data_IF_455534481362
#
_entry.id   IF_455534481362
#
_cell.length_a   1.000
_cell.length_b   1.000
_cell.length_c   1.000
_cell.angle_alpha   90.00
_cell.angle_beta   90.00
_cell.angle_gamma   90.00
#
_symmetry.space_group_name_H-M   'P 1'
#
loop_
_entity.id
_entity.type
_entity.pdbx_description
1 polymer ?
#
# COMPACT_ATOMS: atom_id res chain seq x y z
N UNK A 1 -0.45 -39.40 -30.85
CA UNK A 1 -1.06 -37.63 -30.30
C UNK A 1 0.48 -36.81 -29.72
N UNK A 2 -0.14 -36.22 -30.63
CA UNK A 2 1.44 -35.10 -30.19
C UNK A 2 1.32 -34.53 -29.26
N UNK A 3 2.36 -35.03 -28.05
CA UNK A 3 2.38 -33.90 -27.14
C UNK A 3 2.84 -32.50 -27.43
N UNK A 4 2.02 -31.73 -27.97
CA UNK A 4 2.39 -30.17 -28.06
C UNK A 4 2.82 -29.33 -26.57
N UNK A 5 4.54 -29.40 -26.22
CA UNK A 5 5.49 -28.95 -25.54
C UNK A 5 4.89 -27.31 -25.66
N UNK A 6 4.36 -27.07 -24.57
CA UNK A 6 3.80 -25.85 -23.99
C UNK A 6 4.70 -25.04 -23.97
N UNK A 7 5.62 -24.17 -24.78
CA UNK A 7 6.14 -22.93 -24.18
C UNK A 7 5.97 -22.44 -22.64
N UNK A 8 7.08 -22.84 -21.74
CA UNK A 8 6.64 -22.52 -20.52
C UNK A 8 6.44 -20.33 -20.71
N UNK A 9 5.33 -20.03 -19.70
CA UNK A 9 4.87 -18.45 -19.66
C UNK A 9 6.35 -17.94 -19.33
N UNK A 10 6.46 -16.46 -20.15
CA UNK A 10 7.38 -15.77 -20.03
C UNK A 10 7.42 -15.42 -18.60
N UNK A 11 6.49 -15.65 -17.91
CA UNK A 11 6.63 -15.38 -16.33
C UNK A 11 7.44 -16.10 -15.41
N UNK A 12 7.33 -17.34 -15.52
CA UNK A 12 7.64 -18.88 -15.15
C UNK A 12 9.01 -18.29 -15.65
N UNK A 13 9.63 -18.14 -16.11
CA UNK A 13 11.20 -17.63 -16.57
C UNK A 13 11.59 -16.77 -16.96
N UNK A 14 10.99 -15.74 -15.72
CA UNK A 14 11.35 -14.57 -15.49
C UNK A 14 12.28 -14.52 -14.14
N UNK A 15 13.73 -14.11 -14.32
CA UNK A 15 14.45 -13.76 -13.12
C UNK A 15 14.45 -12.36 -12.65
N UNK A 16 13.92 -12.04 -11.63
CA UNK A 16 13.53 -10.72 -11.42
C UNK A 16 15.50 -10.19 -10.69
N UNK A 17 16.44 -10.94 -10.11
CA UNK A 17 17.76 -10.59 -10.00
C UNK A 17 17.74 -9.85 -8.58
N UNK A 18 16.87 -10.16 -7.48
CA UNK A 18 16.62 -9.74 -6.45
C UNK A 18 17.58 -10.61 -5.30
N UNK A 19 18.55 -9.93 -4.88
CA UNK A 19 19.68 -10.77 -3.62
C UNK A 19 18.75 -10.25 -2.81
N UNK A 20 19.02 -11.30 -1.50
CA UNK A 20 18.43 -11.66 -0.36
C UNK A 20 18.89 -10.31 0.93
N UNK A 21 18.81 -9.57 1.00
CA UNK A 21 18.89 -8.28 2.25
C UNK A 21 19.16 -8.76 3.24
N UNK A 22 20.06 -8.21 4.00
CA UNK A 22 20.07 -8.37 5.37
C UNK A 22 19.73 -6.76 6.03
N UNK A 23 19.15 -6.98 7.25
CA UNK A 23 18.64 -5.58 8.20
C UNK A 23 19.70 -5.61 9.01
N UNK A 24 20.33 -4.13 9.05
CA UNK A 24 21.72 -4.17 10.25
C UNK A 24 20.76 -5.04 11.80
N UNK A 25 19.76 -4.66 12.44
CA UNK A 25 19.18 -4.84 13.11
C UNK A 25 19.11 -6.46 13.45
N UNK A 26 18.95 -7.40 12.50
CA UNK A 26 18.99 -8.68 12.80
C UNK A 26 18.15 -9.47 11.70
N UNK A 27 17.40 -10.40 11.78
CA UNK A 27 16.94 -11.18 10.68
C UNK A 27 15.33 -10.70 10.40
N UNK A 28 15.42 -9.67 9.78
CA UNK A 28 13.94 -8.39 9.63
C UNK A 28 13.73 -8.61 8.11
N UNK A 29 12.97 -8.40 7.67
CA UNK A 29 12.71 -8.57 5.93
C UNK A 29 12.36 -7.51 5.93
N UNK A 30 11.43 -6.23 6.68
CA UNK A 30 10.72 -5.52 6.84
C UNK A 30 11.66 -4.23 6.80
N UNK A 31 11.48 -2.96 6.16
CA UNK A 31 12.09 -1.54 6.83
C UNK A 31 12.07 -1.19 8.49
N UNK A 32 12.76 -0.92 9.10
CA UNK A 32 12.88 -0.27 10.24
C UNK A 32 11.37 0.76 10.85
N UNK A 33 10.89 1.46 9.56
CA UNK A 33 9.75 2.08 9.86
C UNK A 33 8.72 1.69 9.96
N UNK A 34 8.61 0.65 8.59
CA UNK A 34 7.08 -0.28 9.09
C UNK A 34 7.71 -1.03 10.40
N UNK A 35 8.37 -1.78 10.89
CA UNK A 35 8.40 -2.22 11.97
C UNK A 35 8.13 -1.33 13.34
N UNK A 36 8.45 -0.04 13.21
CA UNK A 36 8.21 0.47 14.29
C UNK A 36 6.94 1.83 14.36
N UNK A 37 5.74 1.26 13.36
CA UNK A 37 4.85 1.93 13.37
C UNK A 37 3.92 1.64 14.88
N UNK A 38 3.43 3.03 15.51
CA UNK A 38 2.70 2.83 17.10
C UNK A 38 1.34 1.61 16.24
N UNK A 39 0.91 0.93 17.63
CA UNK A 39 -0.21 0.24 17.25
C UNK A 39 -1.61 0.82 17.14
N UNK A 40 -2.20 1.03 16.50
CA UNK A 40 -3.00 -0.26 15.92
C UNK A 40 -2.43 0.06 14.08
N UNK A 41 -1.43 1.26 13.95
CA UNK A 41 -1.54 1.16 12.46
C UNK A 41 -0.25 0.30 11.85
N UNK A 42 0.20 -0.10 13.04
CA UNK A 42 1.44 -1.78 12.14
C UNK A 42 0.16 -2.81 12.18
N UNK A 43 -0.52 -2.96 12.20
CA UNK A 43 -1.70 -3.95 12.42
C UNK A 43 -2.71 -3.76 10.99
N UNK A 44 -2.43 -4.80 9.62
CA UNK A 44 -3.64 -4.52 9.06
C UNK A 44 -4.69 -5.09 9.29
N UNK A 45 -5.68 -4.10 10.78
CA UNK A 45 -6.86 -4.54 11.10
C UNK A 45 -7.85 -3.52 11.16
N UNK A 46 -8.45 -3.18 9.77
CA UNK A 46 -9.25 -2.37 9.76
C UNK A 46 -10.32 -1.93 10.70
N UNK A 47 -10.91 -3.17 11.15
CA UNK A 47 -12.11 -3.21 12.40
C UNK A 47 -11.35 -2.90 13.46
N UNK A 48 -10.33 -3.08 14.49
CA UNK A 48 -9.76 -2.37 15.25
C UNK A 48 -9.15 -0.52 14.84
N UNK A 49 -8.72 -0.86 13.99
CA UNK A 49 -8.57 0.99 13.57
C UNK A 49 -9.56 1.82 13.52
N UNK A 50 -10.73 1.28 12.68
CA UNK A 50 -12.01 2.37 12.34
C UNK A 50 -12.54 2.04 13.89
N UNK A 51 -12.29 1.92 15.18
CA UNK A 51 -12.82 1.79 16.22
C UNK A 51 -12.50 2.59 17.10
N UNK A 52 -10.90 2.98 16.79
CA UNK A 52 -10.13 4.07 17.67
C UNK A 52 -10.52 5.28 18.11
N UNK A 53 -10.19 5.99 19.30
CA UNK A 53 -11.21 7.26 19.27
C UNK A 53 -10.46 8.45 18.97
N UNK A 54 -11.12 9.09 18.41
CA UNK A 54 -10.60 10.05 17.91
C UNK A 54 -10.41 11.82 18.60
N UNK A 55 -9.07 11.06 19.31
CA UNK A 55 -8.80 12.27 20.22
C UNK A 55 -7.12 12.98 19.52
N UNK A 56 -6.85 14.38 20.18
CA UNK A 56 -5.79 14.73 19.42
C UNK A 56 -4.42 13.58 19.61
N UNK A 57 -3.98 13.18 20.40
CA UNK A 57 -3.25 11.96 20.28
C UNK A 57 -3.21 11.13 19.64
N UNK A 58 -4.53 10.08 18.81
CA UNK A 58 -4.36 9.66 17.70
C UNK A 58 -4.36 10.21 16.48
N UNK A 59 -5.10 11.90 16.33
CA UNK A 59 -4.65 12.84 15.24
C UNK A 59 -2.62 12.93 15.09
N UNK A 60 -2.35 12.98 15.75
CA UNK A 60 -0.55 13.06 16.34
C UNK A 60 0.15 12.12 15.91
N UNK A 61 -0.08 10.74 16.13
CA UNK A 61 -0.35 9.65 15.68
C UNK A 61 -0.49 9.52 14.33
N UNK A 62 -1.36 9.70 14.11
CA UNK A 62 -2.09 9.95 12.45
C UNK A 62 -1.17 9.90 11.35
N UNK A 63 -0.87 11.45 11.85
CA UNK A 63 0.15 12.61 11.24
C UNK A 63 2.00 12.23 11.30
N UNK A 64 1.87 11.64 12.29
CA UNK A 64 3.34 10.93 12.19
C UNK A 64 3.58 9.65 11.13
N UNK A 65 2.59 8.79 11.25
CA UNK A 65 2.55 7.56 10.54
C UNK A 65 2.69 7.96 9.22
N UNK A 66 1.36 9.03 8.55
CA UNK A 66 1.30 9.08 7.01
C UNK A 66 2.89 9.84 6.66
N UNK A 67 3.57 10.81 7.58
CA UNK A 67 4.88 11.14 7.34
C UNK A 67 5.79 10.56 7.26
N UNK A 68 6.12 9.42 7.94
CA UNK A 68 6.83 8.35 8.05
C UNK A 68 7.16 7.31 6.93
N UNK A 69 5.60 7.15 6.27
CA UNK A 69 5.46 6.52 4.90
C UNK A 69 5.79 7.35 3.81
N UNK A 70 5.74 8.72 3.94
CA UNK A 70 5.91 9.66 2.74
C UNK A 70 7.47 9.77 2.18
N UNK A 71 8.67 9.97 3.66
CA UNK A 71 9.52 10.24 3.55
C UNK A 71 10.83 9.34 3.99
N UNK A 72 10.41 8.29 4.73
CA UNK A 72 11.32 7.35 4.39
C UNK A 72 11.61 6.34 3.28
N UNK A 73 12.92 6.82 2.69
CA UNK A 73 13.32 6.35 1.52
C UNK A 73 12.93 4.47 1.59
N UNK A 74 13.43 3.51 2.21
CA UNK A 74 13.48 2.78 2.39
C UNK A 74 12.20 1.84 2.32
N UNK A 75 10.93 2.63 2.08
CA UNK A 75 9.03 2.01 2.00
C UNK A 75 9.12 2.10 0.57
N UNK A 76 10.21 3.08 -0.44
CA UNK A 76 9.76 2.92 -1.95
C UNK A 76 10.64 1.97 -2.54
N UNK A 77 11.02 1.26 -2.57
CA UNK A 77 12.04 0.38 -3.29
C UNK A 77 11.65 0.04 -4.51
N UNK A 78 12.78 0.33 -5.71
CA UNK A 78 12.78 -0.23 -6.93
C UNK A 78 12.46 -1.87 -6.93
N UNK A 79 11.15 -2.00 -7.21
CA UNK A 79 10.66 -3.59 -7.40
C UNK A 79 10.86 -3.65 -8.92
N UNK A 80 11.56 -4.71 -8.96
CA UNK A 80 11.38 -4.88 -10.89
C UNK A 80 9.97 -5.62 -10.98
N UNK A 81 9.71 -5.30 -12.34
CA UNK A 81 8.04 -5.63 -13.03
C UNK A 81 8.18 -7.09 -13.56
N UNK A 82 7.59 -7.51 -13.45
CA UNK A 82 6.92 -9.09 -14.41
C UNK A 82 6.91 -9.07 -15.80
N UNK A 83 7.29 -9.48 -16.91
CA UNK A 83 7.05 -9.05 -18.22
C UNK A 83 5.43 -9.04 -18.57
N UNK A 84 4.36 -9.59 -17.90
CA UNK A 84 3.36 -9.07 -17.62
C UNK A 84 2.54 -8.74 -16.20
N UNK A 85 1.60 -8.00 -16.72
CA UNK A 85 0.95 -7.56 -15.43
C UNK A 85 -0.16 -8.99 -15.89
N UNK A 86 -0.20 -9.77 -14.41
CA UNK A 86 -1.27 -10.61 -14.50
C UNK A 86 -1.11 -11.57 -13.03
N UNK A 87 -0.69 -12.76 -13.53
CA UNK A 87 -1.06 -14.09 -12.88
C UNK A 87 -0.18 -14.25 -11.29
N UNK A 88 1.21 -13.86 -11.95
CA UNK A 88 2.40 -13.56 -11.05
C UNK A 88 2.09 -12.97 -9.95
N UNK A 89 1.43 -11.30 -10.08
CA UNK A 89 1.43 -10.30 -9.01
C UNK A 89 -0.06 -11.19 -8.18
N UNK A 90 -0.82 -11.68 -8.79
CA UNK A 90 -1.83 -13.06 -7.73
C UNK A 90 -1.29 -13.81 -6.84
N UNK A 91 -0.48 -14.41 -7.42
CA UNK A 91 0.60 -15.17 -6.59
C UNK A 91 1.52 -14.61 -5.38
N UNK A 92 2.38 -13.41 -5.61
CA UNK A 92 2.72 -12.69 -5.16
C UNK A 92 1.71 -12.02 -3.70
N UNK A 93 0.25 -11.94 -4.26
CA UNK A 93 -0.23 -11.53 -2.87
C UNK A 93 -0.90 -12.83 -2.46
N UNK A 94 -1.30 -13.46 -2.67
CA UNK A 94 -1.42 -14.67 -1.97
C UNK A 94 -0.02 -15.33 -1.30
N UNK A 95 0.98 -14.80 -1.48
CA UNK A 95 1.96 -15.42 -0.45
C UNK A 95 2.21 -14.39 0.21
N UNK A 96 1.70 -12.87 0.43
CA UNK A 96 1.99 -11.82 1.36
C UNK A 96 0.86 -12.13 1.96
N UNK A 97 -0.65 -12.54 1.54
CA UNK A 97 -1.60 -12.98 2.79
C UNK A 97 -1.47 -14.05 3.58
N UNK A 98 -0.47 -15.39 3.08
CA UNK A 98 -0.11 -16.54 3.82
C UNK A 98 1.38 -15.56 5.01
N UNK A 99 1.99 -14.73 4.70
CA UNK A 99 2.74 -13.93 5.55
C UNK A 99 2.06 -13.45 6.24
N UNK A 100 1.24 -12.42 6.14
CA UNK A 100 0.04 -12.13 7.26
C UNK A 100 -0.61 -12.87 7.97
N UNK A 101 -0.91 -14.22 7.95
CA UNK A 101 -1.74 -14.79 8.56
C UNK A 101 -0.75 -15.34 9.48
N UNK A 102 0.99 -15.39 9.28
CA UNK A 102 2.09 -16.00 10.06
C UNK A 102 2.46 -15.20 10.97
N UNK A 103 2.76 -14.29 10.51
CA UNK A 103 3.41 -13.07 10.81
C UNK A 103 2.97 -11.70 11.23
N UNK A 104 1.42 -11.65 11.63
CA UNK A 104 0.42 -10.38 11.41
C UNK A 104 0.98 -9.41 11.69
N UNK A 105 2.72 -9.00 12.48
CA UNK A 105 2.82 -7.89 12.55
C UNK A 105 4.04 -7.51 11.38
N UNK A 106 4.28 -6.07 11.09
CA UNK A 106 5.61 -5.99 10.54
C UNK A 106 6.81 -6.43 11.27
N UNK A 107 7.14 -6.27 12.22
CA UNK A 107 7.70 -6.23 13.36
C UNK A 107 8.32 -7.68 13.61
N UNK A 108 7.40 -8.86 12.92
CA UNK A 108 7.57 -10.01 13.23
C UNK A 108 8.09 -11.12 12.07
N UNK A 109 7.93 -9.97 10.95
CA UNK A 109 8.24 -10.45 9.59
C UNK A 109 9.85 -11.02 9.61
N UNK A 110 10.41 -12.00 9.44
CA UNK A 110 11.46 -12.75 9.51
C UNK A 110 12.23 -13.20 8.35
N UNK A 111 13.40 -13.24 8.00
CA UNK A 111 13.50 -14.01 6.93
C UNK A 111 13.52 -15.62 7.24
N UNK A 112 13.64 -16.20 8.54
CA UNK A 112 13.84 -17.33 9.31
C UNK A 112 11.92 -17.88 8.91
N UNK A 113 11.16 -16.93 9.25
CA UNK A 113 9.53 -17.19 9.23
C UNK A 113 9.40 -17.54 7.55
N UNK A 114 9.57 -16.04 6.99
CA UNK A 114 9.53 -16.79 5.29
C UNK A 114 10.16 -18.06 4.65
N UNK A 115 11.39 -18.20 5.28
CA UNK A 115 11.85 -19.83 4.61
C UNK A 115 11.23 -20.28 5.50
N UNK A 116 10.48 -20.69 6.32
CA UNK A 116 9.43 -21.97 6.76
C UNK A 116 8.22 -21.73 5.52
N UNK A 117 7.19 -20.81 5.42
CA UNK A 117 6.38 -20.52 4.86
C UNK A 117 7.27 -21.13 3.23
N UNK A 118 8.36 -20.46 2.70
CA UNK A 118 8.84 -21.20 1.48
C UNK A 118 9.01 -22.79 1.25
N UNK A 119 9.06 -23.25 2.45
CA UNK A 119 9.35 -24.54 2.95
C UNK A 119 7.87 -24.99 2.48
N UNK A 120 6.95 -25.02 3.28
CA UNK A 120 5.62 -25.12 3.32
C UNK A 120 4.89 -25.07 2.20
N UNK A 121 4.59 -23.86 1.56
CA UNK A 121 4.38 -23.59 -0.10
C UNK A 121 5.09 -25.20 -1.08
N UNK A 122 6.34 -25.17 -0.61
CA UNK A 122 7.37 -26.15 -1.59
C UNK A 122 6.57 -27.53 -1.49
N UNK A 123 5.86 -27.74 -0.40
CA UNK A 123 5.64 -29.42 -0.22
C UNK A 123 4.33 -29.17 -0.66
N UNK A 124 3.59 -28.17 -1.07
CA UNK A 124 2.11 -27.92 -1.36
C UNK A 124 1.76 -29.35 -2.64
N UNK A 125 0.92 -30.24 -2.74
CA UNK A 125 0.77 -31.27 -3.50
C UNK A 125 0.32 -31.18 -4.50
N UNK A 126 -0.37 -29.33 -5.08
CA UNK A 126 -0.56 -28.91 -6.12
C UNK A 126 0.41 -27.46 -6.42
N UNK A 127 1.80 -27.39 -6.04
CA UNK A 127 2.40 -25.95 -6.56
C UNK A 127 2.00 -26.16 -8.14
N UNK A 128 1.04 -24.94 -8.80
CA UNK A 128 1.43 -24.38 -9.89
C UNK A 128 2.48 -23.93 -10.61
N UNK A 129 3.09 -23.86 -11.67
CA UNK A 129 4.53 -23.33 -11.96
C UNK A 129 4.51 -22.02 -11.30
N UNK A 130 3.64 -20.56 -11.32
CA UNK A 130 3.83 -19.74 -10.90
C UNK A 130 4.25 -19.82 -9.63
N UNK A 131 3.30 -20.49 -8.35
CA UNK A 131 3.51 -20.92 -6.98
C UNK A 131 5.33 -21.04 -6.90
N UNK A 132 5.95 -21.97 -7.67
CA UNK A 132 7.31 -22.69 -7.38
C UNK A 132 8.04 -21.49 -8.08
N UNK A 133 7.75 -20.21 -8.72
CA UNK A 133 8.37 -19.39 -9.44
C UNK A 133 8.95 -18.33 -8.25
N UNK A 134 7.43 -18.23 -7.09
CA UNK A 134 7.46 -17.49 -6.14
C UNK A 134 8.35 -18.18 -4.65
N UNK A 135 8.35 -19.26 -5.09
CA UNK A 135 9.31 -20.32 -3.84
C UNK A 135 11.13 -19.93 -4.48
N UNK A 136 11.25 -20.10 -5.90
CA UNK A 136 12.55 -19.57 -6.00
C UNK A 136 13.06 -17.96 -6.01
N UNK A 137 12.28 -17.17 -6.00
CA UNK A 137 12.26 -16.17 -5.94
C UNK A 137 11.72 -14.92 -4.78
N UNK A 138 11.57 -15.64 -3.71
CA UNK A 138 10.92 -15.12 -2.62
C UNK A 138 11.24 -13.68 -2.40
N UNK A 139 12.65 -13.16 -2.41
CA UNK A 139 13.30 -12.25 -2.34
C UNK A 139 12.19 -10.91 -3.17
N UNK A 140 12.19 -11.18 -4.39
CA UNK A 140 11.06 -9.82 -5.39
C UNK A 140 9.86 -10.00 -4.56
N UNK A 141 9.23 -11.30 -4.26
CA UNK A 141 7.74 -11.13 -3.94
C UNK A 141 8.11 -10.11 -2.48
N UNK A 142 8.69 -10.58 -1.60
CA UNK A 142 8.91 -9.76 -0.24
C UNK A 142 9.96 -8.15 -0.59
N UNK A 143 9.96 -8.04 -1.27
CA UNK A 143 10.22 -6.70 -2.07
C UNK A 143 8.88 -6.06 -2.47
N UNK A 144 8.51 -6.60 -3.63
CA UNK A 144 6.76 -6.16 -3.38
C UNK A 144 6.12 -5.70 -2.48
N UNK A 145 6.08 -6.19 -1.38
CA UNK A 145 5.23 -6.21 -0.18
C UNK A 145 5.18 -4.99 0.56
N UNK A 146 6.41 -4.48 0.37
CA UNK A 146 6.65 -2.72 1.13
C UNK A 146 6.20 -2.05 0.46
N UNK A 147 5.92 -1.76 -0.74
CA UNK A 147 5.39 -0.43 -1.06
C UNK A 147 3.39 -1.16 -1.13
N UNK A 148 3.47 -1.93 -0.61
CA UNK A 148 1.99 -2.85 -0.40
C UNK A 148 1.27 -2.16 0.68
N UNK A 149 2.42 -2.59 1.67
CA UNK A 149 1.87 -2.83 3.28
C UNK A 149 1.91 -1.15 3.48
N UNK A 150 3.06 -0.23 2.48
CA UNK A 150 2.48 1.28 2.66
C UNK A 150 1.68 1.61 2.32
N UNK A 151 0.93 1.19 1.21
CA UNK A 151 -0.34 1.92 0.82
C UNK A 151 -1.48 0.94 1.44
N UNK A 152 -1.45 0.45 2.18
CA UNK A 152 -2.70 -0.70 2.78
C UNK A 152 -2.68 0.22 4.29
N UNK A 153 -1.74 0.84 5.02
CA UNK A 153 -1.30 1.84 5.93
C UNK A 153 -2.08 2.94 5.87
N UNK A 154 -1.30 3.70 4.63
CA UNK A 154 -2.04 5.19 4.17
C UNK A 154 -3.54 4.93 4.32
N UNK A 155 -4.11 3.85 3.07
CA UNK A 155 -5.93 3.75 3.16
C UNK A 155 -6.38 3.85 4.67
N UNK A 156 -5.72 2.71 5.68
CA UNK A 156 -6.38 2.84 6.74
C UNK A 156 -6.26 4.13 7.67
N UNK A 157 -5.53 4.90 7.43
CA UNK A 157 -5.37 6.17 7.94
C UNK A 157 -5.79 7.25 7.42
N UNK A 158 -6.04 7.45 6.20
CA UNK A 158 -7.28 8.34 5.81
C UNK A 158 -8.60 8.03 5.65
N UNK A 159 -9.00 6.50 5.77
CA UNK A 159 -10.19 6.58 6.28
C UNK A 159 -10.71 6.41 7.47
N UNK A 160 -10.13 6.39 8.35
CA UNK A 160 -9.98 6.54 9.82
C UNK A 160 -9.88 8.23 10.04
N UNK A 161 -9.69 8.81 9.55
CA UNK A 161 -9.62 10.49 9.18
C UNK A 161 -10.79 10.54 8.36
N UNK A 162 -11.28 10.32 7.38
CA UNK A 162 -12.50 10.64 7.12
C UNK A 162 -13.90 9.97 8.20
N UNK A 163 -13.65 9.25 8.78
CA UNK A 163 -15.05 8.52 10.11
C UNK A 163 -14.63 10.08 11.10
N UNK A 164 -14.07 11.54 10.82
CA UNK A 164 -13.99 12.05 11.94
C UNK A 164 -15.05 13.33 12.34
N UNK A 165 -16.64 13.69 13.01
CA UNK A 165 -17.09 14.39 12.56
C UNK A 165 -16.74 16.11 11.76
N UNK A 166 -15.54 16.31 12.70
CA UNK A 166 -15.02 17.60 12.31
C UNK A 166 -13.45 17.54 11.71
N UNK A 167 -13.61 17.66 10.15
CA UNK A 167 -12.26 17.60 9.48
C UNK A 167 -11.54 19.08 10.13
N UNK A 168 -12.47 19.74 9.87
CA UNK A 168 -11.33 21.08 10.48
C UNK A 168 -10.09 21.42 11.34
N UNK A 169 -10.12 20.63 12.28
CA UNK A 169 -9.15 19.96 13.38
C UNK A 169 -7.83 19.44 12.75
N UNK A 170 -7.99 19.10 11.48
CA UNK A 170 -6.42 18.00 11.65
C UNK A 170 -6.55 18.87 9.59
N UNK A 171 -7.48 19.32 9.51
CA UNK A 171 -7.17 20.36 7.71
C UNK A 171 -6.23 20.59 7.44
N UNK A 172 -5.24 21.49 8.48
CA UNK A 172 -4.13 22.28 8.36
C UNK A 172 -2.74 21.55 7.86
N UNK A 173 -2.90 19.99 8.20
CA UNK A 173 -1.79 18.90 8.34
C UNK A 173 -2.11 18.16 6.63
N UNK A 174 -3.41 17.62 6.73
CA UNK A 174 -4.16 16.84 6.47
C UNK A 174 -3.81 17.10 4.85
N UNK A 175 -4.82 17.98 4.16
CA UNK A 175 -4.83 18.50 3.14
C UNK A 175 -3.35 17.89 2.32
N UNK A 176 -1.87 18.61 2.82
CA UNK A 176 -0.81 18.79 2.64
C UNK A 176 -0.45 17.31 2.17
N UNK A 177 -0.84 16.33 3.66
CA UNK A 177 -0.06 15.23 3.08
C UNK A 177 -1.14 14.04 2.38
N UNK A 178 -2.29 14.28 2.22
CA UNK A 178 -3.03 13.65 1.59
C UNK A 178 -2.81 14.14 -0.42
N UNK A 179 -2.37 15.41 -0.49
CA UNK A 179 -1.77 15.41 -2.06
C UNK A 179 -0.66 14.81 -2.13
N UNK A 180 0.07 14.51 -1.23
CA UNK A 180 2.03 14.29 -1.18
C UNK A 180 1.62 12.76 -1.71
N UNK A 181 0.38 12.31 -0.58
CA UNK A 181 0.46 11.04 -0.92
C UNK A 181 -0.04 10.56 -2.17
N UNK A 182 -1.29 10.92 -2.44
CA UNK A 182 -2.10 10.87 -3.97
C UNK A 182 -0.61 11.29 -5.23
N UNK A 183 -0.10 12.28 -4.97
CA UNK A 183 1.29 12.40 -5.95
C UNK A 183 2.23 11.01 -6.04
N UNK A 184 2.17 10.54 -4.84
CA UNK A 184 3.45 9.22 -4.22
C UNK A 184 2.65 7.79 -5.03
N UNK A 185 1.53 8.11 -4.87
CA UNK A 185 0.45 6.81 -5.41
C UNK A 185 0.37 5.88 -3.78
N UNK A 186 0.26 6.30 -3.00
CA UNK A 186 -0.23 5.93 -1.54
C UNK A 186 -1.46 6.46 -1.10
N UNK A 187 -1.88 5.36 -0.48
CA UNK A 187 -3.42 5.25 -0.45
C UNK A 187 -4.10 6.57 -1.08
N UNK A 188 -4.07 6.63 -2.42
CA UNK A 188 -4.61 8.05 -2.93
C UNK A 188 -6.01 7.53 -3.22
N UNK A 189 -6.89 7.08 -3.54
CA UNK A 189 -8.16 6.62 -3.36
C UNK A 189 -8.60 7.43 -2.14
N UNK A 190 -8.52 7.02 -0.71
CA UNK A 190 -9.55 7.37 0.42
C UNK A 190 -8.66 9.07 0.44
N UNK A 191 -7.17 9.30 0.51
CA UNK A 191 -6.73 10.47 -0.11
C UNK A 191 -7.47 11.73 -0.42
N UNK A 192 -8.26 10.98 -1.51
CA UNK A 192 -8.84 11.98 -2.65
C UNK A 192 -9.71 11.97 -1.95
N UNK A 193 -10.68 11.10 -1.83
CA UNK A 193 -11.97 10.92 -0.54
C UNK A 193 -12.22 11.93 0.39
N UNK A 194 -10.90 12.35 1.26
CA UNK A 194 -10.68 12.97 2.23
C UNK A 194 -10.39 14.19 2.12
N UNK A 195 -9.98 14.38 1.25
CA UNK A 195 -10.00 15.72 0.18
C UNK A 195 -11.47 16.60 -0.41
N UNK A 196 -12.07 15.42 -0.85
CA UNK A 196 -13.58 15.76 -0.82
C UNK A 196 -14.47 16.08 0.13
N UNK A 197 -14.13 14.94 1.07
CA UNK A 197 -15.20 14.91 2.57
C UNK A 197 -14.94 16.55 2.82
N UNK A 198 -13.63 16.89 3.33
CA UNK A 198 -13.51 18.10 3.80
C UNK A 198 -13.98 19.17 3.39
N UNK A 199 -14.12 18.93 2.12
CA UNK A 199 -14.69 20.30 1.41
C UNK A 199 -13.76 21.86 1.50
N UNK A 200 -12.92 22.18 2.17
CA UNK A 200 -12.47 23.18 2.38
C UNK A 200 -12.20 24.06 0.81
N UNK A 201 -11.73 25.09 0.61
CA UNK A 201 -11.29 25.64 -0.37
C UNK A 201 -9.51 25.30 -0.64
N UNK A 202 -9.04 25.17 0.48
CA UNK A 202 -7.57 24.23 0.13
C UNK A 202 -7.81 23.33 -0.01
N UNK A 203 -8.67 22.38 0.28
CA UNK A 203 -8.54 21.01 -0.47
C UNK A 203 -9.04 20.64 -1.88
N UNK A 204 -9.95 21.79 -2.12
CA UNK A 204 -10.60 21.68 -3.48
C UNK A 204 -9.51 22.28 -4.59
N UNK A 205 -8.80 22.85 -3.89
CA UNK A 205 -7.49 23.46 -4.59
C UNK A 205 -6.47 22.46 -4.94
N UNK A 206 -6.64 21.48 -3.85
CA UNK A 206 -5.46 20.53 -4.08
C UNK A 206 -6.06 19.00 -4.85
N UNK A 207 -7.11 19.21 -4.79
CA UNK A 207 -8.19 17.97 -6.10
C UNK A 207 -7.99 18.96 -7.34
N UNK A 208 -8.03 20.00 -7.53
CA UNK A 208 -7.80 20.42 -8.50
C UNK A 208 -6.16 20.38 -9.19
N UNK A 209 -5.80 20.81 -8.39
CA UNK A 209 -3.89 20.20 -9.13
C UNK A 209 -3.95 18.50 -8.97
N UNK A 210 -4.26 17.80 -8.56
CA UNK A 210 -4.53 16.55 -8.77
C UNK A 210 -5.29 16.11 -10.09
N UNK A 211 -6.27 16.85 -10.61
CA UNK A 211 -6.90 16.36 -11.85
C UNK A 211 -6.46 16.92 -12.81
N UNK A 212 -4.91 17.36 -13.04
CA UNK A 212 -4.36 17.55 -14.38
C UNK A 212 -3.39 16.59 -14.33
N UNK A 213 -3.19 15.57 -13.52
CA UNK A 213 -1.92 14.32 -13.20
C UNK A 213 -0.71 15.42 -12.66
N UNK A 214 -0.45 15.09 -11.79
CA UNK A 214 0.65 15.49 -11.34
C UNK A 214 1.59 14.70 -12.06
N UNK A 215 3.28 15.23 -11.91
CA UNK A 215 4.59 14.56 -11.64
C UNK A 215 4.57 13.49 -10.31
N UNK A 216 5.75 12.64 -10.99
CA UNK A 216 5.65 11.35 -10.10
C UNK A 216 5.15 10.25 -10.35
N UNK A 217 4.81 9.20 -9.40
CA UNK A 217 4.48 7.83 -8.95
C UNK A 217 2.58 7.70 -10.04
N UNK A 218 2.02 9.18 -9.53
CA UNK A 218 0.37 8.85 -9.82
C UNK A 218 -0.07 8.68 -10.73
N UNK A 219 -1.03 7.85 -10.64
CA UNK A 219 -1.84 6.95 -12.25
C UNK A 219 -2.40 8.30 -12.81
N UNK A 220 -3.21 8.31 -14.32
CA UNK A 220 -4.46 9.04 -14.44
C UNK A 220 -5.64 8.36 -14.30
N UNK A 221 -6.09 6.95 -13.39
CA UNK A 221 -6.96 6.91 -12.42
C UNK A 221 -7.14 8.07 -11.06
N UNK A 222 -6.09 8.11 -10.74
CA UNK A 222 -5.67 9.35 -9.48
C UNK A 222 -6.45 10.67 -10.08
N UNK A 223 -5.88 10.59 -10.96
CA UNK A 223 -6.68 12.57 -11.71
C UNK A 223 -7.92 12.34 -11.86
N UNK A 224 -8.17 11.42 -12.84
CA UNK A 224 -9.60 11.05 -12.52
C UNK A 224 -10.32 11.29 -11.70
N UNK A 225 -9.80 10.17 -10.48
CA UNK A 225 -10.96 10.01 -9.34
C UNK A 225 -11.25 11.77 -8.86
N UNK A 226 -9.95 12.63 -9.07
CA UNK A 226 -9.55 13.83 -8.55
C UNK A 226 -10.44 14.82 -8.93
N UNK A 227 -10.62 14.25 -10.77
CA UNK A 227 -12.18 15.09 -11.24
C UNK A 227 -13.43 15.05 -10.97
N UNK A 228 -13.31 13.60 -10.80
CA UNK A 228 -15.09 13.82 -9.92
C UNK A 228 -15.40 13.98 -8.95
N UNK A 229 -14.18 13.60 -7.98
CA UNK A 229 -14.72 14.51 -6.42
C UNK A 229 -15.16 15.95 -6.89
N UNK A 230 -14.04 16.57 -7.72
CA UNK A 230 -14.73 17.92 -7.92
C UNK A 230 -15.93 18.34 -8.65
N UNK A 231 -16.12 17.36 -9.41
CA UNK A 231 -17.84 17.71 -10.02
C UNK A 231 -18.33 17.11 -8.82
N UNK A 232 -18.39 16.49 -8.28
CA UNK A 232 -19.55 16.18 -7.18
C UNK A 232 -19.50 17.20 -6.37
N UNK A 233 -18.69 18.10 -5.96
CA UNK A 233 -18.91 19.27 -4.52
C UNK A 233 -19.39 20.53 -5.96
N UNK A 234 -19.11 20.41 -6.83
CA UNK A 234 -20.43 21.34 -8.06
C UNK A 234 -21.65 21.00 -7.94
N UNK A 235 -21.89 20.16 -8.09
CA UNK A 235 -22.67 19.55 -8.31
C UNK A 235 -24.12 19.76 -6.56
N UNK A 236 -23.57 19.44 -5.58
CA UNK A 236 -23.81 19.62 -4.81
C UNK A 236 -24.58 21.57 -4.03
N UNK A 237 -23.41 22.20 -4.40
CA UNK A 237 -23.55 23.78 -4.48
C UNK A 237 -24.60 24.56 -5.19
N UNK A 238 -25.10 23.82 -6.30
CA UNK A 238 -26.34 23.81 -7.49
C UNK A 238 -27.25 23.57 -6.85
N UNK A 239 -27.65 22.73 -6.20
CA UNK A 239 -28.72 22.03 -5.50
C UNK A 239 -29.67 22.91 -4.74
N UNK A 240 -28.63 23.91 -4.25
CA UNK A 240 -29.89 25.16 -2.69
C UNK A 240 -30.26 26.25 -3.40
N UNK A 241 -30.13 26.56 -4.67
CA UNK A 241 -31.14 28.18 -4.83
C UNK A 241 -31.95 27.60 -5.58
#
# INVERSE_FOLDING_TARGET
>A
MSESGTEPDPEEMWDPQVARWSDPEGDYVLPHALRSLPQPWDESDWRRVAELPRTDERLAEARHVLTVLLEDQALAPQVPQPPSPGLLWHVWEEFHQAVGESMPRPSQVTWSGVDELVRAWRDRPQSYPLHRHVVRHVEVAMLAMIPLLRDDIADSVFRWLALDPDPARFAPWAVDLAERCVIEDIGADPAVELLGAMGSPEARAALERLSVKPGGPASWENAEAAQNTLFDLGSEGTSGL
#
